data_IF_179806801689
#
_entry.id   IF_179806801689
#
_cell.length_a   1.000
_cell.length_b   1.000
_cell.length_c   1.000
_cell.angle_alpha   90.00
_cell.angle_beta   90.00
_cell.angle_gamma   90.00
#
_symmetry.space_group_name_H-M   'P 1'
#
loop_
_entity.id
_entity.type
_entity.pdbx_description
1 polymer ?
#
# COMPACT_ATOMS: atom_id res chain seq x y z
N UNK A 1 -7.56 3.68 -21.64
CA UNK A 1 -6.81 4.98 -21.83
C UNK A 1 -6.75 4.81 -22.51
N UNK A 2 -6.18 6.10 -23.48
CA UNK A 2 -4.80 6.03 -24.45
C UNK A 2 -3.70 6.03 -24.13
N UNK A 3 -3.11 6.02 -24.81
CA UNK A 3 -1.22 5.64 -24.72
C UNK A 3 -1.05 6.92 -24.40
N UNK A 4 -1.02 8.19 -24.93
CA UNK A 4 -0.76 9.94 -24.20
C UNK A 4 -1.06 9.94 -22.95
N UNK A 5 -1.84 9.53 -22.22
CA UNK A 5 -3.07 9.41 -21.37
C UNK A 5 -2.07 8.92 -20.00
N UNK A 6 -1.53 7.12 -20.31
CA UNK A 6 -0.85 6.58 -19.41
C UNK A 6 0.71 6.70 -20.23
N UNK A 7 0.99 7.57 -20.82
CA UNK A 7 2.48 8.14 -20.87
C UNK A 7 2.76 9.40 -19.60
N UNK A 8 1.21 10.37 -19.94
CA UNK A 8 1.36 11.51 -18.68
C UNK A 8 1.45 10.87 -17.31
N UNK A 9 0.26 9.77 -16.85
CA UNK A 9 0.60 9.52 -15.57
C UNK A 9 1.97 9.02 -15.07
N UNK A 10 2.67 8.33 -16.12
CA UNK A 10 3.82 7.83 -15.63
C UNK A 10 4.75 9.05 -15.70
N UNK A 11 4.85 10.12 -16.18
CA UNK A 11 5.45 11.37 -16.07
C UNK A 11 5.16 12.24 -15.15
N UNK A 12 4.01 11.94 -14.19
CA UNK A 12 3.38 12.57 -13.18
C UNK A 12 4.12 11.84 -11.88
N UNK A 13 4.11 10.68 -12.08
CA UNK A 13 4.63 9.68 -10.93
C UNK A 13 6.20 9.60 -10.96
N UNK A 14 6.57 9.87 -11.77
CA UNK A 14 8.34 9.96 -11.90
C UNK A 14 8.83 11.56 -11.35
N UNK A 15 7.81 12.62 -11.61
CA UNK A 15 7.67 13.77 -10.85
C UNK A 15 7.76 13.77 -9.28
N UNK A 16 6.25 13.09 -8.93
CA UNK A 16 6.08 12.63 -7.64
C UNK A 16 7.79 11.96 -6.57
N UNK A 17 7.95 11.32 -7.46
CA UNK A 17 9.50 10.56 -7.13
C UNK A 17 10.48 11.35 -6.74
N UNK A 18 10.77 11.98 -7.96
CA UNK A 18 11.61 13.28 -7.51
C UNK A 18 11.18 14.57 -6.40
N UNK A 19 9.74 14.68 -6.15
CA UNK A 19 9.73 15.76 -5.19
C UNK A 19 10.06 14.19 -3.55
N UNK A 20 9.65 13.54 -3.62
CA UNK A 20 10.07 12.94 -2.63
C UNK A 20 11.74 12.39 -2.16
N UNK A 21 12.60 12.38 -3.67
CA UNK A 21 14.23 12.42 -3.07
C UNK A 21 14.73 13.72 -3.00
N UNK A 22 14.27 14.91 -3.38
CA UNK A 22 14.80 16.16 -3.20
C UNK A 22 13.93 16.49 -1.95
N UNK A 23 13.18 16.41 -0.78
CA UNK A 23 12.13 16.30 0.11
C UNK A 23 13.06 16.69 1.30
N UNK A 24 13.23 17.65 2.44
CA UNK A 24 14.21 17.87 3.42
C UNK A 24 13.82 16.29 3.86
N UNK A 25 15.04 15.74 5.24
CA UNK A 25 14.55 15.23 5.95
C UNK A 25 14.24 15.21 7.36
N UNK A 26 13.18 14.95 8.37
CA UNK A 26 12.76 15.02 9.35
C UNK A 26 13.45 15.59 10.19
N UNK A 27 13.72 16.18 11.18
CA UNK A 27 13.71 16.43 12.30
C UNK A 27 15.04 15.72 12.83
N UNK A 28 16.14 15.35 13.31
CA UNK A 28 16.86 14.85 14.08
C UNK A 28 16.26 14.53 15.74
N UNK A 29 16.13 13.73 16.54
CA UNK A 29 15.78 13.88 17.86
C UNK A 29 17.33 13.31 18.48
N UNK A 30 17.68 13.86 19.31
CA UNK A 30 18.82 13.59 20.63
C UNK A 30 17.72 12.59 21.86
N UNK A 31 18.27 11.50 21.91
CA UNK A 31 17.48 10.41 22.64
C UNK A 31 17.87 10.56 23.81
N UNK A 32 17.59 11.62 24.73
CA UNK A 32 18.12 11.31 25.98
C UNK A 32 16.76 11.40 27.20
N UNK A 33 16.25 10.15 27.91
CA UNK A 33 15.04 10.25 28.38
C UNK A 33 13.82 10.41 27.91
N UNK A 34 13.66 9.85 26.68
CA UNK A 34 12.28 10.08 25.87
C UNK A 34 11.09 9.24 26.67
N UNK A 35 9.92 10.20 26.78
CA UNK A 35 8.65 9.23 27.32
C UNK A 35 8.44 7.86 25.95
N UNK A 36 7.58 7.17 26.57
CA UNK A 36 7.12 5.95 25.23
C UNK A 36 6.14 7.01 24.15
N UNK A 37 5.45 7.93 24.82
CA UNK A 37 4.23 8.45 23.85
C UNK A 37 5.62 9.24 22.44
N UNK A 38 6.35 10.25 23.14
CA UNK A 38 7.27 10.69 22.66
C UNK A 38 8.19 9.96 21.37
N UNK A 39 8.33 8.76 22.18
CA UNK A 39 8.81 7.43 21.41
C UNK A 39 8.40 7.13 20.17
N UNK A 40 7.08 6.85 20.11
CA UNK A 40 6.45 6.37 19.40
C UNK A 40 5.94 7.20 18.24
N UNK A 41 5.26 8.79 18.45
CA UNK A 41 5.83 9.88 17.62
C UNK A 41 6.72 9.92 16.70
N UNK A 42 8.05 9.93 17.51
CA UNK A 42 9.24 9.40 16.22
C UNK A 42 9.14 8.20 15.39
N UNK A 43 8.73 7.62 16.40
CA UNK A 43 8.68 5.88 15.28
C UNK A 43 8.06 6.19 14.49
N UNK A 44 6.63 6.76 14.49
CA UNK A 44 5.91 6.99 13.69
C UNK A 44 6.15 7.44 12.41
N UNK A 45 7.02 8.69 12.23
CA UNK A 45 8.05 9.15 11.58
C UNK A 45 8.61 8.45 10.47
N UNK A 46 9.57 7.82 11.41
CA UNK A 46 10.59 6.66 10.70
C UNK A 46 9.60 5.69 10.05
N UNK A 47 8.67 4.75 10.58
CA UNK A 47 7.76 3.94 9.67
C UNK A 47 7.02 4.69 8.31
N UNK A 48 6.46 6.15 8.73
CA UNK A 48 5.90 6.18 7.64
C UNK A 48 6.86 6.91 6.95
N UNK A 49 8.08 7.06 6.62
CA UNK A 49 9.15 7.26 6.01
C UNK A 49 9.42 5.79 4.81
N UNK A 50 9.70 4.65 5.64
CA UNK A 50 9.75 3.16 5.44
C UNK A 50 8.26 2.91 4.60
N UNK A 51 7.29 3.18 4.75
CA UNK A 51 6.01 2.89 4.83
C UNK A 51 5.88 3.52 2.62
N UNK A 52 6.13 4.92 3.03
CA UNK A 52 6.42 5.57 1.78
C UNK A 52 6.80 5.34 0.82
N UNK A 53 8.59 5.04 1.13
CA UNK A 53 9.26 4.56 0.60
C UNK A 53 8.86 3.40 -0.58
N UNK A 54 8.09 2.22 0.26
CA UNK A 54 7.41 1.30 -0.08
C UNK A 54 6.70 0.80 -0.69
N UNK A 55 5.58 1.97 -0.74
CA UNK A 55 4.61 2.59 -1.49
C UNK A 55 5.04 3.23 -3.01
N UNK A 56 6.53 4.04 -2.99
CA UNK A 56 6.98 4.21 -4.44
C UNK A 56 7.46 3.18 -5.27
N UNK A 57 8.21 2.10 -4.49
CA UNK A 57 9.25 1.50 -4.82
C UNK A 57 7.91 0.06 -5.51
N UNK A 58 6.79 -0.53 -4.85
CA UNK A 58 6.19 -1.61 -5.29
C UNK A 58 4.63 -0.81 -6.75
N UNK A 59 4.47 0.77 -6.58
CA UNK A 59 4.16 1.77 -7.77
C UNK A 59 4.84 1.52 -8.60
N UNK A 60 6.49 1.89 -8.61
CA UNK A 60 7.23 2.03 -9.64
C UNK A 60 7.51 0.11 -10.40
N UNK A 61 7.54 -0.63 -9.39
CA UNK A 61 7.55 -1.90 -10.00
C UNK A 61 6.59 -2.33 -10.62
N UNK A 62 4.78 -2.01 -10.40
CA UNK A 62 4.19 -2.54 -10.89
C UNK A 62 3.97 -1.52 -12.43
N UNK A 63 4.25 -0.29 -12.54
CA UNK A 63 4.42 0.35 -13.67
C UNK A 63 5.28 -0.20 -14.75
N UNK A 64 6.68 -0.79 -13.94
CA UNK A 64 7.41 -1.74 -15.02
C UNK A 64 6.94 -2.95 -15.62
N UNK A 65 6.24 -3.87 -14.35
CA UNK A 65 5.39 -5.10 -14.98
C UNK A 65 4.59 -4.71 -15.80
N UNK A 66 3.68 -3.48 -15.77
CA UNK A 66 2.45 -3.05 -17.02
C UNK A 66 3.13 -2.87 -18.34
N UNK A 67 4.29 -2.16 -18.32
CA UNK A 67 5.44 -1.94 -19.46
C UNK A 67 5.62 -3.29 -20.36
N UNK A 68 5.79 -4.21 -19.75
CA UNK A 68 6.30 -5.62 -19.85
C UNK A 68 5.18 -6.38 -20.00
N UNK A 69 3.41 -6.43 -19.85
CA UNK A 69 2.65 -7.13 -20.09
C UNK A 69 2.33 -7.78 -19.33
N UNK A 70 2.74 -7.72 -17.67
CA UNK A 70 2.35 -8.31 -16.51
C UNK A 70 1.41 -7.30 -16.06
N UNK A 71 0.32 -7.09 -16.92
CA UNK A 71 -0.57 -6.02 -15.93
C UNK A 71 -1.59 -6.81 -14.10
N UNK A 72 -1.67 -8.22 -14.83
CA UNK A 72 -2.62 -8.88 -13.71
C UNK A 72 -1.82 -9.21 -12.52
N UNK A 73 -0.48 -9.61 -12.60
CA UNK A 73 0.64 -10.01 -12.07
C UNK A 73 0.74 -8.73 -10.98
N UNK A 74 0.79 -7.58 -11.76
CA UNK A 74 1.08 -6.37 -10.86
C UNK A 74 -0.33 -6.06 -9.57
N UNK A 75 -0.79 -6.86 -9.59
CA UNK A 75 -1.85 -6.07 -8.74
C UNK A 75 -2.07 -6.68 -7.36
N UNK A 76 -1.06 -7.28 -6.70
CA UNK A 76 -0.65 -7.69 -5.35
C UNK A 76 0.48 -6.02 -4.99
N UNK A 77 0.90 -5.97 -6.00
CA UNK A 77 2.06 -4.52 -5.75
C UNK A 77 1.12 -3.59 -5.53
N UNK A 78 0.00 -3.11 -6.33
CA UNK A 78 -1.05 -2.19 -6.41
C UNK A 78 -1.99 -2.21 -4.97
N UNK A 79 -2.26 -3.47 -4.15
CA UNK A 79 -2.80 -3.82 -3.31
C UNK A 79 -2.35 -3.40 -2.33
N UNK A 80 -0.47 -4.15 -1.80
CA UNK A 80 0.58 -3.31 -1.23
C UNK A 80 0.67 -2.38 -0.72
N UNK A 81 0.32 -1.59 -2.17
CA UNK A 81 0.74 0.09 -1.88
C UNK A 81 -0.41 0.81 -1.40
N UNK A 82 -1.48 0.38 -1.74
CA UNK A 82 -2.61 1.00 -1.50
C UNK A 82 -3.19 0.91 -0.32
N UNK A 83 -2.66 -0.50 0.82
CA UNK A 83 -2.85 -0.27 2.32
C UNK A 83 -1.84 0.36 2.85
N UNK A 84 -0.61 0.26 2.35
CA UNK A 84 0.45 0.80 3.24
C UNK A 84 -0.20 2.59 3.05
N UNK A 85 -0.60 2.86 2.06
CA UNK A 85 -1.08 4.20 1.86
C UNK A 85 -2.73 4.52 2.67
N UNK A 86 -3.35 3.79 2.51
CA UNK A 86 -4.43 3.62 3.49
C UNK A 86 -4.09 4.16 4.87
N UNK A 87 -2.88 3.54 5.32
CA UNK A 87 -2.07 3.06 7.12
C UNK A 87 -1.22 4.24 7.27
N UNK A 88 -0.79 4.76 6.73
CA UNK A 88 -0.16 6.14 6.34
C UNK A 88 -1.65 7.45 6.98
N UNK A 89 -2.17 7.30 6.06
CA UNK A 89 -3.64 8.19 6.66
C UNK A 89 -4.06 7.99 7.91
N UNK A 90 -3.96 6.43 8.58
CA UNK A 90 -4.10 6.48 10.20
C UNK A 90 -3.25 7.11 10.74
N UNK A 91 -1.99 6.76 10.66
CA UNK A 91 -0.77 7.98 11.84
C UNK A 91 -0.83 9.21 11.44
N UNK A 92 -1.41 9.52 10.00
CA UNK A 92 -1.59 10.92 9.93
C UNK A 92 -2.69 11.27 10.87
N UNK A 93 -3.71 10.67 10.87
CA UNK A 93 -4.79 11.17 11.86
C UNK A 93 -5.28 10.80 13.26
N UNK A 94 -4.16 9.58 14.00
CA UNK A 94 -3.76 9.23 15.49
C UNK A 94 -2.61 9.03 15.76
N UNK A 95 -1.72 9.35 14.91
CA UNK A 95 -0.16 9.73 15.34
C UNK A 95 0.44 8.37 15.94
N UNK A 96 1.31 8.43 16.77
CA UNK A 96 2.41 7.79 17.20
C UNK A 96 1.65 6.60 17.85
N UNK A 97 0.09 6.69 18.43
CA UNK A 97 -0.52 5.95 19.72
C UNK A 97 -1.12 4.87 17.98
N UNK A 98 -1.20 5.14 16.91
CA UNK A 98 -0.92 4.31 15.99
C UNK A 98 0.25 2.53 16.31
N UNK A 99 1.12 2.46 16.66
CA UNK A 99 2.02 1.97 16.89
C UNK A 99 1.86 0.69 17.67
N UNK A 100 1.32 1.51 18.63
CA UNK A 100 0.95 0.32 19.88
C UNK A 100 -0.11 -0.97 19.49
N UNK A 101 -0.99 -0.37 18.25
CA UNK A 101 -1.94 -1.44 17.23
C UNK A 101 -1.10 -2.12 16.48
N UNK A 102 0.16 -1.47 15.64
CA UNK A 102 0.57 -2.25 14.96
C UNK A 102 1.88 -3.14 15.65
N UNK A 103 2.33 -2.98 16.79
CA UNK A 103 3.18 -3.94 17.89
C UNK A 103 2.52 -4.92 18.33
N UNK A 104 0.87 -4.94 18.62
CA UNK A 104 0.04 -5.46 19.03
C UNK A 104 -0.09 -6.78 17.85
N UNK A 105 -0.84 -6.15 16.36
CA UNK A 105 -0.67 -7.06 15.22
C UNK A 105 0.28 -7.60 15.03
N UNK A 106 1.81 -7.19 15.25
CA UNK A 106 2.80 -8.08 14.69
C UNK A 106 3.02 -8.91 15.80
N UNK A 107 2.94 -9.07 17.01
CA UNK A 107 3.01 -10.29 18.21
C UNK A 107 2.01 -10.77 17.76
N UNK A 108 0.77 -10.75 17.63
CA UNK A 108 -0.20 -11.53 16.78
C UNK A 108 0.42 -12.37 15.41
N UNK A 109 1.01 -11.69 14.53
CA UNK A 109 1.55 -12.20 13.53
C UNK A 109 2.67 -13.80 13.33
N UNK A 110 3.15 -12.86 14.46
CA UNK A 110 4.60 -13.68 15.15
C UNK A 110 4.20 -14.56 15.61
N UNK A 111 3.25 -14.73 16.86
CA UNK A 111 2.76 -15.81 17.58
C UNK A 111 1.67 -16.80 15.94
N UNK A 112 1.58 -16.55 15.52
CA UNK A 112 0.99 -17.20 14.06
C UNK A 112 1.91 -18.06 13.72
N UNK A 113 3.03 -17.44 13.11
CA UNK A 113 4.52 -17.57 12.82
C UNK A 113 4.89 -18.93 13.55
N UNK A 114 5.28 -18.90 14.46
CA UNK A 114 5.60 -20.13 15.74
C UNK A 114 4.87 -20.64 15.80
N UNK A 115 3.30 -20.74 15.71
CA UNK A 115 2.81 -21.99 16.00
C UNK A 115 2.37 -22.83 14.18
N UNK A 116 2.57 -21.98 13.28
CA UNK A 116 3.02 -22.36 11.62
C UNK A 116 4.24 -23.25 11.49
N UNK A 117 4.57 -23.92 12.68
CA UNK A 117 6.10 -24.57 12.67
C UNK A 117 5.79 -25.85 13.14
N UNK A 118 4.76 -26.04 13.85
CA UNK A 118 4.05 -27.24 13.60
C UNK A 118 4.10 -28.23 12.84
N UNK A 119 3.78 -27.90 11.57
CA UNK A 119 3.36 -28.39 10.44
C UNK A 119 4.08 -27.87 8.53
N UNK A 120 5.58 -27.26 9.34
CA UNK A 120 6.18 -26.38 9.03
C UNK A 120 7.64 -26.75 8.66
N UNK A 121 8.67 -25.49 8.41
CA UNK A 121 10.21 -25.64 8.73
C UNK A 121 9.91 -24.83 10.39
N UNK A 122 11.22 -25.26 11.26
CA UNK A 122 11.38 -24.57 12.06
C UNK A 122 12.50 -23.37 11.85
N UNK A 123 12.56 -22.64 12.92
CA UNK A 123 12.85 -21.71 12.94
C UNK A 123 14.74 -21.71 14.00
N UNK A 124 15.46 -21.02 13.85
CA UNK A 124 16.46 -21.06 14.47
C UNK A 124 16.62 -20.14 15.65
N UNK A 125 17.54 -20.70 16.85
CA UNK A 125 17.26 -20.10 17.94
C UNK A 125 17.33 -18.59 18.32
N UNK A 126 18.03 -17.83 17.57
CA UNK A 126 18.21 -16.10 17.56
C UNK A 126 17.11 -15.78 16.72
N UNK A 127 16.79 -16.54 16.04
CA UNK A 127 15.47 -16.00 15.19
C UNK A 127 14.26 -15.99 16.61
N UNK A 128 14.13 -17.59 16.84
CA UNK A 128 13.23 -17.52 17.97
C UNK A 128 13.47 -16.28 19.20
N UNK A 129 14.28 -16.18 19.87
CA UNK A 129 14.81 -14.64 20.51
C UNK A 129 14.54 -13.73 20.42
N UNK A 130 14.91 -13.11 19.21
CA UNK A 130 13.90 -11.77 18.44
C UNK A 130 12.62 -11.77 18.45
N UNK A 131 12.09 -12.93 18.03
CA UNK A 131 10.42 -13.05 17.93
C UNK A 131 9.73 -13.03 18.98
N UNK A 132 10.54 -13.60 20.27
CA UNK A 132 9.92 -13.22 21.75
C UNK A 132 10.09 -11.74 22.03
N UNK A 133 11.30 -11.24 21.87
CA UNK A 133 11.70 -9.89 22.39
C UNK A 133 10.21 -8.86 21.70
N UNK A 134 10.33 -9.48 20.01
CA UNK A 134 8.83 -8.25 19.45
C UNK A 134 7.95 -8.71 20.20
N UNK A 135 6.77 -9.78 20.54
CA UNK A 135 6.11 -9.85 21.37
C UNK A 135 5.94 -9.29 22.28
N UNK A 136 7.13 -9.40 23.55
CA UNK A 136 7.49 -8.50 24.27
C UNK A 136 7.03 -7.55 24.28
N UNK A 137 7.11 -6.13 23.67
CA UNK A 137 7.49 -4.78 23.07
C UNK A 137 5.64 -4.50 23.15
N UNK A 138 4.94 -5.32 22.60
CA UNK A 138 3.34 -4.99 22.65
C UNK A 138 2.98 -4.85 23.74
N UNK A 139 2.31 -3.90 24.08
CA UNK A 139 1.29 -3.18 25.42
C UNK A 139 -0.31 -2.98 25.25
N UNK A 140 -1.27 -2.78 26.30
CA UNK A 140 -2.09 -2.44 26.05
C UNK A 140 -2.53 -0.99 26.55
N UNK A 141 -1.41 -0.30 26.04
CA UNK A 141 -1.69 1.13 25.76
C UNK A 141 -2.75 1.60 24.45
N UNK A 142 -3.83 2.15 24.41
CA UNK A 142 -4.21 2.47 22.74
C UNK A 142 -5.55 1.14 22.58
N UNK A 143 -5.50 0.48 23.20
CA UNK A 143 -6.29 -0.71 23.04
C UNK A 143 -7.47 -0.61 22.17
N UNK A 144 -8.58 0.23 22.33
CA UNK A 144 -9.20 0.94 21.14
C UNK A 144 -8.74 1.18 19.92
N UNK A 145 -7.57 0.83 20.04
CA UNK A 145 -7.42 1.54 18.04
C UNK A 145 -7.08 0.01 18.05
N UNK A 146 -6.90 -1.05 18.56
CA UNK A 146 -7.01 -2.18 17.67
C UNK A 146 -8.05 -2.81 16.77
N UNK A 147 -9.72 -2.07 16.82
CA UNK A 147 -10.35 -2.26 15.68
C UNK A 147 -10.38 -1.81 14.60
N UNK A 148 -9.17 -0.94 14.60
CA UNK A 148 -9.41 -0.65 13.11
C UNK A 148 -7.97 -0.65 12.51
N UNK A 149 -7.20 -1.84 12.92
CA UNK A 149 -5.68 -2.30 12.26
C UNK A 149 -6.77 -3.53 11.43
N UNK A 150 -8.10 -3.58 11.47
CA UNK A 150 -9.01 -4.22 10.17
C UNK A 150 -8.83 -2.65 9.26
N UNK A 151 -8.48 -3.04 8.02
CA UNK A 151 -8.39 -1.96 7.15
C UNK A 151 -9.83 -1.87 6.44
N UNK A 152 -10.97 -2.48 6.34
CA UNK A 152 -12.43 -1.98 6.41
C UNK A 152 -13.19 -1.35 7.48
N UNK A 153 -12.69 -1.32 8.71
CA UNK A 153 -12.96 -0.63 9.97
C UNK A 153 -12.36 0.82 10.03
N UNK A 154 -11.10 0.88 9.23
CA UNK A 154 -10.16 1.86 9.40
C UNK A 154 -11.03 2.97 7.94
N UNK A 155 -11.58 2.22 6.78
CA UNK A 155 -11.91 2.82 5.64
C UNK A 155 -13.22 3.23 5.81
N UNK A 156 -14.47 2.37 6.88
CA UNK A 156 -15.27 3.33 7.01
C UNK A 156 -15.13 4.24 8.41
N UNK A 157 -14.25 4.38 8.89
CA UNK A 157 -13.93 5.44 9.73
C UNK A 157 -13.77 6.62 9.19
N UNK A 158 -12.43 6.94 7.93
CA UNK A 158 -12.45 7.95 7.32
C UNK A 158 -12.87 7.51 5.96
N UNK A 159 -14.50 7.18 5.61
CA UNK A 159 -14.99 7.26 4.68
C UNK A 159 -15.11 8.10 3.63
N UNK A 160 -14.86 9.66 4.52
CA UNK A 160 -14.64 10.62 2.98
C UNK A 160 -13.51 10.72 2.64
N UNK A 161 -12.31 10.44 2.97
CA UNK A 161 -10.62 10.49 2.64
C UNK A 161 -10.65 8.77 2.01
N UNK A 162 -11.36 7.74 2.34
CA UNK A 162 -10.26 6.55 2.23
C UNK A 162 -11.49 5.86 1.58
N UNK A 163 -12.65 6.02 1.22
CA UNK A 163 -13.56 5.30 0.62
C UNK A 163 -13.15 4.70 -0.80
N UNK A 164 -13.00 5.64 -1.96
CA UNK A 164 -12.24 4.96 -3.05
C UNK A 164 -10.68 4.38 -3.49
N UNK A 165 -9.96 4.66 -2.19
CA UNK A 165 -9.17 3.66 -2.05
C UNK A 165 -9.15 2.52 -1.67
N UNK A 166 -10.35 1.98 -0.53
CA UNK A 166 -10.84 1.06 -0.49
C UNK A 166 -11.48 -0.02 -1.09
N UNK A 167 -12.35 1.01 -2.14
CA UNK A 167 -12.78 0.22 -2.94
C UNK A 167 -11.45 -0.40 -4.42
N UNK A 168 -10.75 0.95 -4.72
CA UNK A 168 -9.83 0.06 -5.16
C UNK A 168 -8.67 -1.08 -4.56
N UNK A 169 -8.48 -1.08 -3.10
CA UNK A 169 -7.75 -2.19 -2.69
C UNK A 169 -8.44 -3.21 -2.99
N UNK A 170 -10.00 -3.43 -2.73
CA UNK A 170 -10.60 -4.85 -3.13
C UNK A 170 -11.17 -5.31 -4.52
N UNK A 171 -10.88 -4.32 -5.68
CA UNK A 171 -10.89 -5.12 -7.11
C UNK A 171 -8.97 -5.26 -6.86
N UNK A 172 -8.34 -4.95 -6.33
CA UNK A 172 -7.03 -5.87 -6.63
C UNK A 172 -6.96 -6.36 -5.40
N UNK A 173 -7.70 -6.84 -4.55
CA UNK A 173 -7.51 -7.96 -3.72
C UNK A 173 -8.05 -9.13 -4.52
N UNK A 174 -9.12 -9.24 -5.04
CA UNK A 174 -9.57 -10.15 -6.07
C UNK A 174 -9.02 -10.64 -6.76
N UNK A 175 -7.53 -9.89 -7.65
CA UNK A 175 -6.85 -10.26 -8.66
C UNK A 175 -5.61 -10.81 -7.67
N UNK A 176 -5.24 -10.28 -6.51
CA UNK A 176 -4.05 -11.02 -6.05
C UNK A 176 -4.32 -12.23 -5.51
N UNK A 177 -5.30 -12.92 -5.13
CA UNK A 177 -5.22 -14.18 -3.95
C UNK A 177 -6.06 -15.24 -5.58
N UNK A 178 -6.20 -16.25 -4.83
CA UNK A 178 -6.39 -17.66 -5.78
C UNK A 178 -8.03 -17.68 -5.79
N UNK A 179 -8.55 -16.39 -7.12
CA UNK A 179 -9.89 -16.77 -6.86
C UNK A 179 -10.14 -17.16 -8.40
N UNK A 180 -11.74 -16.68 -8.86
CA UNK A 180 -12.07 -17.20 -9.96
C UNK A 180 -11.67 -15.95 -10.70
N UNK A 181 -11.48 -14.80 -10.43
CA UNK A 181 -11.47 -13.45 -10.75
C UNK A 181 -9.85 -13.45 -11.34
N UNK A 182 -8.78 -13.86 -10.46
CA UNK A 182 -7.56 -13.92 -10.81
C UNK A 182 -6.72 -15.25 -11.82
N UNK A 183 -8.22 -15.91 -11.69
CA UNK A 183 -7.42 -17.21 -13.22
C UNK A 183 -8.54 -16.88 -14.35
N UNK A 184 -9.47 -15.81 -14.45
CA UNK A 184 -10.25 -15.25 -15.69
C UNK A 184 -9.63 -14.63 -16.70
N UNK A 185 -8.41 -13.82 -16.07
CA UNK A 185 -7.48 -13.45 -17.34
C UNK A 185 -7.23 -14.34 -18.27
N UNK A 186 -6.82 -16.03 -17.72
CA UNK A 186 -6.20 -16.43 -18.43
C UNK A 186 -7.45 -17.12 -19.19
N UNK A 187 -8.44 -17.25 -19.70
CA UNK A 187 -9.27 -17.97 -20.41
C UNK A 187 -10.79 -17.42 -21.05
N UNK A 188 -11.31 -17.61 -22.06
CA UNK A 188 -12.20 -17.34 -22.72
C UNK A 188 -13.14 -18.21 -23.11
N UNK A 189 -14.64 -17.58 -22.34
CA UNK A 189 -15.55 -18.35 -22.45
C UNK A 189 -16.13 -18.72 -24.30
N UNK A 190 -16.30 -19.78 -24.66
CA UNK A 190 -16.50 -20.25 -26.01
C UNK A 190 -17.87 -20.09 -26.24
N UNK A 191 -19.08 -19.09 -26.58
CA UNK A 191 -20.20 -19.56 -26.56
C UNK A 191 -21.00 -20.24 -27.92
N UNK A 192 -22.34 -20.81 -27.46
CA UNK A 192 -22.81 -21.53 -28.81
C UNK A 192 -22.80 -20.92 -29.76
N UNK A 193 -22.61 -21.57 -30.54
CA UNK A 193 -22.34 -21.47 -32.26
C UNK A 193 -20.84 -21.05 -33.41
N UNK A 194 -20.22 -20.96 -31.77
CA UNK A 194 -18.56 -20.88 -32.22
C UNK A 194 -18.05 -22.08 -32.94
N UNK A 195 -17.01 -22.32 -33.97
CA UNK A 195 -16.60 -23.48 -35.07
C UNK A 195 -16.54 -24.49 -33.90
N UNK A 196 -16.29 -24.22 -32.54
CA UNK A 196 -15.86 -25.23 -31.78
C UNK A 196 -16.04 -25.62 -30.60
N UNK A 197 -17.87 -25.14 -30.68
CA UNK A 197 -18.90 -25.39 -29.67
C UNK A 197 -18.34 -24.64 -28.43
N UNK A 198 -19.55 -24.77 -27.30
CA UNK A 198 -19.00 -23.91 -25.98
C UNK A 198 -18.21 -24.95 -25.48
N UNK A 199 -17.21 -23.78 -24.52
CA UNK A 199 -16.44 -24.56 -23.51
C UNK A 199 -15.09 -23.03 -23.80
N UNK A 200 -13.78 -23.52 -23.62
CA UNK A 200 -12.90 -22.54 -23.17
C UNK A 200 -11.88 -22.59 -24.07
N UNK A 201 -11.42 -21.50 -23.97
CA UNK A 201 -10.10 -20.91 -24.91
C UNK A 201 -9.07 -20.64 -23.55
N UNK A 202 -8.06 -21.46 -23.45
CA UNK A 202 -6.53 -21.25 -22.46
C UNK A 202 -6.18 -20.28 -22.88
N UNK A 203 -5.26 -18.98 -21.96
CA UNK A 203 -4.36 -18.62 -22.30
C UNK A 203 -3.32 -18.32 -21.91
N UNK A 204 -2.15 -18.88 -22.44
CA UNK A 204 -0.93 -17.93 -22.00
C UNK A 204 -0.26 -16.73 -21.51
N UNK A 205 -0.84 -15.85 -21.55
CA UNK A 205 -0.68 -14.69 -21.64
C UNK A 205 -2.04 -14.01 -21.27
N UNK A 206 -2.52 -13.33 -19.83
CA UNK A 206 -3.71 -12.58 -20.32
C UNK A 206 -4.03 -11.69 -21.36
N UNK A 207 -5.08 -11.66 -21.90
CA UNK A 207 -5.90 -10.82 -22.60
C UNK A 207 -6.24 -9.19 -22.20
N UNK A 208 -6.65 -9.44 -20.65
CA UNK A 208 -6.83 -7.84 -20.46
C UNK A 208 -5.68 -6.65 -20.43
N UNK A 209 -6.03 -6.08 -20.84
CA UNK A 209 -5.12 -4.67 -20.56
C UNK A 209 -5.61 -3.93 -19.63
N UNK A 210 -4.73 -3.82 -18.42
CA UNK A 210 -5.37 -2.95 -17.00
C UNK A 210 -5.06 -1.99 -17.88
N UNK A 211 -5.65 -0.60 -17.98
CA UNK A 211 -5.62 0.32 -18.64
C UNK A 211 -4.81 1.70 -17.91
N UNK A 212 -5.16 0.93 -16.48
CA UNK A 212 -4.78 2.13 -15.35
C UNK A 212 -3.77 2.23 -13.81
N UNK A 213 -2.85 0.82 -14.65
CA UNK A 213 -1.77 0.82 -13.56
C UNK A 213 -0.99 2.28 -13.26
N UNK A 214 -1.04 3.00 -14.07
CA UNK A 214 0.02 4.09 -14.03
C UNK A 214 -0.47 5.26 -12.97
N UNK A 215 -2.21 5.64 -13.06
CA UNK A 215 -3.10 6.30 -12.58
C UNK A 215 -3.45 5.58 -11.28
N UNK A 216 -3.56 4.32 -11.18
CA UNK A 216 -3.65 4.17 -9.51
C UNK A 216 -2.02 4.35 -8.70
N UNK A 217 -0.98 3.98 -9.19
CA UNK A 217 0.17 4.32 -8.71
C UNK A 217 0.92 5.52 -8.77
N UNK A 218 -0.09 6.65 -9.07
CA UNK A 218 0.49 8.01 -8.97
C UNK A 218 -1.09 8.31 -7.86
N UNK A 219 -1.94 8.00 -7.91
CA UNK A 219 -2.61 8.19 -6.45
C UNK A 219 -2.32 7.55 -5.49
N UNK A 220 -2.03 6.16 -5.58
CA UNK A 220 -1.45 5.57 -4.19
C UNK A 220 -0.62 6.40 -3.77
N UNK A 221 0.44 6.73 -4.59
CA UNK A 221 1.74 7.53 -3.87
C UNK A 221 1.67 8.84 -3.82
N UNK A 222 0.55 9.54 -4.03
CA UNK A 222 0.58 10.76 -3.82
C UNK A 222 -0.63 11.01 -2.08
N UNK A 223 -1.14 9.84 -2.41
CA UNK A 223 -2.14 9.79 -0.91
C UNK A 223 -0.70 9.33 0.42
N UNK A 224 -0.06 8.35 -0.22
CA UNK A 224 0.96 8.75 1.04
C UNK A 224 1.94 9.68 1.31
N UNK A 225 2.18 10.76 0.29
CA UNK A 225 3.49 11.58 0.28
C UNK A 225 2.81 12.69 1.18
N UNK A 226 1.17 12.49 0.59
CA UNK A 226 0.82 13.93 1.74
C UNK A 226 0.16 13.32 3.30
N UNK A 227 0.39 12.07 3.33
CA UNK A 227 0.23 12.00 4.43
C UNK A 227 1.44 11.23 5.70
N UNK A 228 2.48 11.29 4.80
CA UNK A 228 3.90 11.38 4.96
C UNK A 228 4.01 12.36 5.44
N UNK A 229 4.27 13.62 4.34
CA UNK A 229 4.30 15.20 4.92
C UNK A 229 3.65 15.35 6.13
N UNK A 230 2.29 15.25 6.15
CA UNK A 230 1.53 15.76 7.78
C UNK A 230 2.09 15.09 8.93
N UNK A 231 2.43 13.58 9.27
CA UNK A 231 3.41 13.03 9.88
C UNK A 231 4.51 13.71 10.32
N UNK A 232 5.18 14.05 9.10
CA UNK A 232 6.80 14.00 9.35
C UNK A 232 6.93 15.97 9.55
N UNK A 233 6.10 16.69 9.75
CA UNK A 233 5.80 18.24 9.99
C UNK A 233 6.60 18.71 8.83
N UNK A 234 6.11 18.32 7.68
CA UNK A 234 6.89 18.86 6.42
C UNK A 234 5.92 19.19 5.27
N UNK A 235 4.86 19.83 5.53
CA UNK A 235 3.78 20.25 4.86
C UNK A 235 3.55 21.33 4.16
N UNK A 236 5.01 22.44 4.58
CA UNK A 236 5.32 23.56 3.49
C UNK A 236 6.25 23.25 2.79
N UNK A 237 6.82 22.22 2.48
CA UNK A 237 7.53 21.32 1.47
C UNK A 237 6.93 20.64 0.70
N UNK A 238 5.72 19.71 1.59
CA UNK A 238 5.32 19.05 0.14
C UNK A 238 4.09 19.64 -0.39
N UNK A 239 2.82 20.28 0.14
CA UNK A 239 1.68 20.44 0.14
C UNK A 239 1.74 21.33 -1.12
N UNK A 240 2.42 22.45 -1.13
CA UNK A 240 2.44 23.26 -2.41
C UNK A 240 2.76 22.43 -3.95
N UNK A 241 3.26 21.55 -4.16
CA UNK A 241 4.21 20.39 -4.88
C UNK A 241 3.12 19.55 -5.12
N UNK A 242 2.52 19.02 -4.15
CA UNK A 242 1.19 17.65 -4.65
C UNK A 242 0.23 18.60 -4.73
N UNK A 243 -0.18 19.83 -4.60
CA UNK A 243 -1.23 20.40 -5.34
C UNK A 243 -1.54 20.62 -6.47
N UNK A 244 -0.19 20.97 -6.98
CA UNK A 244 -0.01 20.67 -8.55
C UNK A 244 0.07 19.48 -9.20
N UNK A 245 0.42 18.74 -8.66
CA UNK A 245 0.31 17.02 -8.96
C UNK A 245 -1.38 16.90 -9.00
N UNK A 246 -2.11 17.30 -8.07
CA UNK A 246 -3.90 17.03 -7.70
C UNK A 246 -3.79 17.60 -8.86
N UNK A 247 -3.75 18.98 -9.57
CA UNK A 247 -4.37 20.01 -11.01
C UNK A 247 -4.42 18.37 -11.50
N UNK A 248 -2.68 18.52 -11.79
CA UNK A 248 -2.59 17.90 -13.04
C UNK A 248 -3.31 16.64 -13.38
N UNK A 249 -3.60 15.44 -11.91
CA UNK A 249 -4.40 14.59 -12.14
C UNK A 249 -5.64 14.59 -12.99
N UNK A 250 -6.18 15.95 -11.65
CA UNK A 250 -7.63 16.39 -12.42
C UNK A 250 -7.78 16.68 -13.58
N UNK A 251 -6.59 17.30 -14.47
CA UNK A 251 -6.89 17.57 -16.10
C UNK A 251 -6.97 16.75 -17.08
N UNK A 252 -6.04 15.35 -16.11
CA UNK A 252 -6.03 14.32 -16.91
C UNK A 252 -6.71 13.13 -16.77
N UNK A 253 -7.78 13.20 -15.38
CA UNK A 253 -9.35 12.88 -15.47
C UNK A 253 -10.14 13.42 -16.31
N UNK A 254 -10.53 14.63 -16.88
CA UNK A 254 -11.23 15.39 -17.54
C UNK A 254 -11.31 14.85 -18.76
N UNK A 255 -10.30 15.04 -19.47
CA UNK A 255 -9.44 14.52 -20.54
C UNK A 255 -10.32 12.99 -20.87
#
# INVERSE_FOLDING_TARGET
MDAQRQKAFRRIFFNLKSIRLHGPEPASLEIEDIDRDEFNNWSAVAVAWGWTTRVARSCEAAIRMSDNGFDEEAAPLLRSATEHAMWLWWIRKDGGKVLEALQRQQATSLQKLLGAQEIGWTLDSPILDNIDALIGQATRRHAELDAFAHLSHLAKRYRDDLGNLYQAWLVDTQNSHPTLQSGAAYFKTLADGQPQGPGFRLLHKSDSQEHNIAAKAVIMFHVALTAYSAVAGLDDYYLPKLDRVTEQIGQLSRS
#
